data_IF_688258120678
#
_entry.id   IF_688258120678
#
_cell.length_a   1.000
_cell.length_b   1.000
_cell.length_c   1.000
_cell.angle_alpha   90.00
_cell.angle_beta   90.00
_cell.angle_gamma   90.00
#
_symmetry.space_group_name_H-M   'P 1'
#
loop_
_entity.id
_entity.type
_entity.pdbx_description
1 polymer ?
#
# COMPACT_ATOMS: atom_id res chain seq x y z
N UNK A 1 -12.29 -0.04 -22.99
CA UNK A 1 -13.21 0.76 -21.83
C UNK A 1 -14.15 0.57 -21.44
N UNK A 2 -14.13 -0.19 -19.97
CA UNK A 2 -15.04 -0.75 -19.40
C UNK A 2 -16.48 0.32 -18.99
N UNK A 3 -17.47 -0.88 -18.60
CA UNK A 3 -19.12 -0.13 -18.83
C UNK A 3 -19.19 0.92 -17.37
N UNK A 4 -19.57 2.33 -17.81
CA UNK A 4 -19.63 2.80 -16.65
C UNK A 4 -18.30 3.30 -16.04
N UNK A 5 -17.39 3.77 -16.80
CA UNK A 5 -15.76 4.45 -16.43
C UNK A 5 -15.53 5.96 -16.51
N UNK A 6 -15.43 6.87 -15.54
CA UNK A 6 -15.60 7.89 -16.04
C UNK A 6 -13.69 8.11 -15.39
N UNK A 7 -13.13 9.10 -16.78
CA UNK A 7 -12.08 10.23 -16.59
C UNK A 7 -12.47 11.26 -16.44
N UNK A 8 -12.31 12.45 -15.27
CA UNK A 8 -12.86 13.77 -15.06
C UNK A 8 -11.64 14.97 -15.92
N UNK A 9 -10.65 14.77 -16.17
CA UNK A 9 -9.96 15.39 -16.69
C UNK A 9 -8.59 14.96 -16.51
N UNK A 10 -7.64 15.81 -16.54
CA UNK A 10 -6.15 15.96 -16.94
C UNK A 10 -5.53 15.06 -18.07
N UNK A 11 -4.21 14.67 -17.73
CA UNK A 11 -3.43 14.11 -19.21
C UNK A 11 -3.16 12.49 -18.62
N UNK A 12 -3.30 11.80 -20.20
CA UNK A 12 -3.08 10.86 -20.29
C UNK A 12 -3.57 9.56 -19.09
N UNK A 13 -4.62 10.07 -18.51
CA UNK A 13 -5.45 9.43 -17.62
C UNK A 13 -6.01 7.63 -18.00
N UNK A 14 -6.18 6.39 -17.10
CA UNK A 14 -7.19 5.49 -17.99
C UNK A 14 -8.41 4.77 -16.69
N UNK A 15 -9.35 5.06 -17.43
CA UNK A 15 -10.29 3.72 -16.68
C UNK A 15 -10.82 3.01 -17.35
N UNK A 16 -10.36 1.70 -16.89
CA UNK A 16 -11.04 0.47 -17.75
C UNK A 16 -11.44 -0.38 -17.35
N UNK A 17 -11.54 -0.71 -16.10
CA UNK A 17 -12.72 -1.49 -15.24
C UNK A 17 -14.16 -1.22 -15.23
N UNK A 18 -14.90 -2.10 -14.64
CA UNK A 18 -16.37 -1.62 -14.71
C UNK A 18 -16.38 -0.31 -13.78
N UNK A 19 -17.36 0.18 -13.43
CA UNK A 19 -17.64 1.32 -13.20
C UNK A 19 -16.11 1.61 -12.15
N UNK A 20 -15.38 1.97 -12.32
CA UNK A 20 -13.82 2.53 -12.33
C UNK A 20 -13.59 4.35 -12.65
N UNK A 21 -12.83 4.83 -11.65
CA UNK A 21 -12.80 6.11 -11.87
C UNK A 21 -11.51 6.68 -12.11
N UNK A 22 -11.24 7.84 -12.47
CA UNK A 22 -10.06 8.62 -12.04
C UNK A 22 -10.42 9.83 -12.43
N UNK A 23 -10.23 10.55 -10.79
CA UNK A 23 -10.67 12.12 -11.13
C UNK A 23 -10.18 13.02 -11.82
N UNK A 24 -8.70 12.98 -11.97
CA UNK A 24 -8.22 14.12 -12.97
C UNK A 24 -6.15 13.48 -12.30
N UNK A 25 -5.47 14.33 -12.48
CA UNK A 25 -3.75 14.31 -12.46
C UNK A 25 -3.52 14.01 -13.78
N UNK A 26 -2.06 13.44 -13.91
CA UNK A 26 -1.22 12.40 -15.21
C UNK A 26 -1.19 11.23 -15.13
N UNK A 27 -1.13 10.44 -15.94
CA UNK A 27 -1.19 9.78 -15.81
C UNK A 27 -1.26 8.60 -15.03
N UNK A 28 -2.76 8.86 -14.68
CA UNK A 28 -3.08 7.59 -13.52
C UNK A 28 -3.78 6.65 -13.92
N UNK A 29 -3.78 5.16 -13.71
CA UNK A 29 -4.32 4.10 -14.12
C UNK A 29 -5.57 3.33 -13.10
N UNK A 30 -7.13 3.18 -13.18
CA UNK A 30 -7.67 2.58 -12.49
C UNK A 30 -8.72 1.29 -13.36
N UNK A 31 -7.72 0.57 -13.33
CA UNK A 31 -8.12 -0.76 -14.40
C UNK A 31 -8.62 -1.51 -13.34
N UNK A 32 -9.25 -1.89 -12.12
CA UNK A 32 -10.01 -3.29 -11.58
C UNK A 32 -11.38 -2.37 -11.25
N UNK A 33 -12.20 -3.48 -11.66
CA UNK A 33 -13.69 -3.31 -11.32
C UNK A 33 -13.61 -2.44 -9.65
N UNK A 34 -14.54 -1.49 -9.35
CA UNK A 34 -14.63 -0.81 -8.77
C UNK A 34 -13.55 0.32 -8.17
N UNK A 35 -12.18 0.18 -9.28
CA UNK A 35 -10.94 0.86 -8.70
C UNK A 35 -11.56 2.14 -8.99
N UNK A 36 -10.82 2.75 -8.28
CA UNK A 36 -10.62 4.41 -7.87
C UNK A 36 -9.50 5.19 -8.09
N UNK A 37 -9.13 6.32 -8.66
CA UNK A 37 -7.97 6.96 -9.01
C UNK A 37 -8.50 8.74 -8.07
N UNK A 38 -8.09 9.02 -6.64
CA UNK A 38 -8.42 10.43 -7.38
C UNK A 38 -7.51 11.73 -7.53
N UNK A 39 -6.33 11.48 -7.78
CA UNK A 39 -5.61 12.45 -8.84
C UNK A 39 -4.07 11.82 -8.58
N UNK A 40 -3.45 13.03 -8.56
CA UNK A 40 -1.83 12.68 -8.80
C UNK A 40 -1.42 12.08 -9.69
N UNK A 41 0.00 11.80 -9.70
CA UNK A 41 0.42 11.02 -11.20
C UNK A 41 1.12 9.91 -10.94
N UNK A 42 0.89 9.29 -11.99
CA UNK A 42 1.31 7.55 -12.22
C UNK A 42 1.08 7.04 -10.83
N UNK A 43 -0.07 6.69 -10.64
CA UNK A 43 -0.98 6.18 -9.77
C UNK A 43 -1.83 5.30 -10.32
N UNK A 44 -1.20 3.73 -9.52
CA UNK A 44 -2.27 3.01 -10.18
C UNK A 44 -3.23 1.86 -9.23
N UNK A 45 -4.61 1.70 -9.66
CA UNK A 45 -5.36 0.95 -8.85
C UNK A 45 -5.67 -0.54 -9.72
N UNK A 46 -5.39 -1.47 -9.49
CA UNK A 46 -5.20 -2.77 -10.20
C UNK A 46 -6.52 -3.60 -10.53
N UNK A 47 -6.89 -4.00 -9.22
CA UNK A 47 -7.96 -5.07 -8.88
C UNK A 47 -9.31 -4.35 -8.21
N UNK A 48 -10.35 -5.84 -8.51
CA UNK A 48 -11.50 -5.23 -7.90
C UNK A 48 -11.29 -4.40 -6.59
N UNK A 49 -12.14 -3.33 -6.09
CA UNK A 49 -12.06 -2.31 -5.14
C UNK A 49 -10.90 -1.78 -4.46
N UNK A 50 -9.65 -1.90 -5.40
CA UNK A 50 -8.72 -1.03 -5.33
C UNK A 50 -8.57 0.69 -4.97
N UNK A 51 -7.77 1.47 -4.60
CA UNK A 51 -8.09 2.69 -4.46
C UNK A 51 -6.26 3.23 -4.29
N UNK A 52 -6.54 4.32 -4.84
CA UNK A 52 -5.35 5.15 -4.52
C UNK A 52 -5.80 6.78 -4.48
N UNK A 53 -5.90 7.72 -3.51
CA UNK A 53 -6.20 8.71 -3.06
C UNK A 53 -5.28 9.74 -3.91
N UNK A 54 -4.01 9.48 -3.90
CA UNK A 54 -3.41 10.90 -4.65
C UNK A 54 -1.62 10.30 -4.98
N UNK A 55 -0.87 11.04 -4.62
CA UNK A 55 0.05 11.44 -4.48
C UNK A 55 0.96 10.91 -6.03
N UNK A 56 2.45 10.07 -6.12
CA UNK A 56 3.24 10.06 -7.42
C UNK A 56 3.42 8.72 -7.01
N UNK A 57 3.19 7.84 -7.88
CA UNK A 57 3.64 6.30 -8.57
C UNK A 57 3.45 5.36 -7.08
N UNK A 58 2.23 5.84 -7.01
CA UNK A 58 1.81 4.61 -6.27
C UNK A 58 0.63 3.25 -6.61
N UNK A 59 0.92 2.22 -5.82
CA UNK A 59 0.13 1.28 -6.41
C UNK A 59 -0.26 0.30 -5.31
N UNK A 60 -1.99 0.06 -6.00
CA UNK A 60 -2.59 -0.78 -5.03
C UNK A 60 -3.29 -2.08 -5.90
N UNK A 61 -2.45 -2.67 -5.64
CA UNK A 61 -2.23 -3.76 -6.82
C UNK A 61 -3.48 -4.97 -6.34
N UNK A 62 -3.71 -5.48 -4.83
CA UNK A 62 -4.66 -6.58 -5.03
C UNK A 62 -5.87 -6.24 -4.36
N UNK A 63 -7.03 -7.24 -4.58
CA UNK A 63 -8.34 -6.52 -4.21
C UNK A 63 -8.63 -6.28 -2.86
N UNK A 64 -9.15 -5.06 -2.82
CA UNK A 64 -9.54 -3.90 -1.77
C UNK A 64 -8.61 -3.06 -1.31
N UNK A 65 -7.22 -3.30 -1.89
CA UNK A 65 -6.15 -2.67 -1.59
C UNK A 65 -5.74 -1.21 -1.55
N UNK A 66 -5.32 -0.59 -0.59
CA UNK A 66 -5.46 1.23 -0.91
C UNK A 66 -4.09 1.53 -0.43
N UNK A 67 -3.68 2.81 -1.07
CA UNK A 67 -2.30 3.46 -1.07
C UNK A 67 -3.55 4.85 -1.01
N UNK A 68 -2.90 5.68 0.50
CA UNK A 68 -3.61 6.69 0.44
C UNK A 68 -3.17 7.50 -0.37
N UNK A 69 -2.00 8.18 0.18
CA UNK A 69 -1.05 9.00 -0.73
C UNK A 69 0.36 8.73 -0.26
N UNK A 70 1.15 9.43 -0.67
CA UNK A 70 2.99 9.86 -0.65
C UNK A 70 3.31 9.08 -1.99
N UNK A 71 4.61 8.68 -2.03
CA UNK A 71 5.49 8.74 -3.81
C UNK A 71 5.88 6.70 -3.47
N UNK A 72 5.87 5.82 -4.84
CA UNK A 72 6.37 5.09 -4.62
C UNK A 72 5.72 3.93 -3.65
N UNK A 73 4.17 3.80 -2.95
CA UNK A 73 4.14 3.06 -2.11
C UNK A 73 3.40 1.93 -2.36
N UNK A 74 3.32 0.99 -2.31
CA UNK A 74 2.63 -0.27 -2.96
C UNK A 74 2.18 -1.41 -1.94
N UNK A 75 0.55 -1.49 -1.70
CA UNK A 75 -0.09 -2.43 -1.48
C UNK A 75 -0.66 -3.76 -2.42
N UNK A 76 -0.16 -4.38 -1.89
CA UNK A 76 0.06 -6.02 -3.25
C UNK A 76 -0.69 -7.21 -2.22
N UNK A 77 -0.99 -7.25 -0.94
CA UNK A 77 -2.32 -8.18 -1.03
C UNK A 77 -3.39 -7.61 -0.39
N UNK A 78 -4.37 -8.74 -0.47
CA UNK A 78 -5.44 -8.27 -0.60
C UNK A 78 -6.09 -7.50 1.28
N UNK A 79 -6.82 -6.54 1.13
CA UNK A 79 -7.37 -6.02 2.21
C UNK A 79 -6.33 -5.41 2.91
N UNK A 80 -4.68 -4.90 2.04
CA UNK A 80 -3.73 -4.30 2.65
C UNK A 80 -3.75 -2.95 2.26
N UNK A 81 -2.95 -2.44 2.93
CA UNK A 81 -2.91 -0.60 2.91
C UNK A 81 -1.47 -0.13 3.51
N UNK A 82 -1.53 0.85 2.33
CA UNK A 82 -0.52 1.99 2.72
C UNK A 82 -1.00 3.25 3.30
N UNK A 83 -0.72 3.69 4.30
CA UNK A 83 -1.04 5.12 4.34
C UNK A 83 -0.66 6.55 4.22
N UNK A 84 0.75 6.50 3.59
CA UNK A 84 1.81 7.14 3.09
C UNK A 84 3.16 6.96 3.18
N UNK A 85 3.60 8.07 2.82
CA UNK A 85 5.16 8.05 3.23
C UNK A 85 5.89 7.67 1.82
N UNK A 86 6.80 7.10 1.70
CA UNK A 86 8.32 6.99 0.71
C UNK A 86 8.59 5.44 0.93
N UNK A 87 8.17 4.87 -0.62
CA UNK A 87 8.56 3.40 -0.65
C UNK A 87 8.24 2.93 -0.03
N UNK A 88 7.25 2.76 0.56
CA UNK A 88 6.35 1.67 1.41
C UNK A 88 5.73 0.18 0.86
N UNK A 89 6.07 -0.99 1.56
CA UNK A 89 5.36 -2.35 1.20
C UNK A 89 4.36 -2.68 1.90
N UNK A 90 3.06 -2.83 1.65
CA UNK A 90 2.48 -4.16 2.55
C UNK A 90 1.80 -4.86 1.21
N UNK A 91 2.39 -6.55 1.82
CA UNK A 91 2.69 -7.50 0.46
C UNK A 91 1.50 -8.82 0.30
N UNK A 92 1.06 -8.45 1.77
CA UNK A 92 0.31 -9.98 1.71
C UNK A 92 -1.21 -9.77 2.41
N UNK A 93 -1.79 -10.53 2.84
CA UNK A 93 -3.21 -10.43 3.05
C UNK A 93 -3.72 -9.33 4.42
N UNK A 94 -4.00 -8.13 4.49
CA UNK A 94 -4.04 -7.53 5.79
C UNK A 94 -3.19 -7.10 6.28
N UNK A 95 -2.43 -6.78 5.16
CA UNK A 95 -0.63 -6.37 6.04
C UNK A 95 -0.91 -5.02 5.85
N UNK A 96 -0.18 -3.99 7.15
CA UNK A 96 -0.36 -2.73 6.84
C UNK A 96 0.76 -2.02 6.92
N UNK A 97 0.98 -1.05 6.43
CA UNK A 97 1.76 0.07 6.39
C UNK A 97 1.14 1.95 6.79
N UNK A 98 1.08 2.32 8.25
CA UNK A 98 0.64 3.59 8.48
C UNK A 98 1.65 4.59 7.75
N UNK A 99 2.84 4.67 7.46
CA UNK A 99 3.72 5.43 6.79
C UNK A 99 5.62 6.02 7.09
N UNK A 100 5.95 6.13 6.89
CA UNK A 100 7.67 6.48 7.12
C UNK A 100 7.93 5.89 5.53
N UNK A 101 9.17 5.31 5.83
CA UNK A 101 10.04 5.01 4.70
C UNK A 101 10.56 4.05 4.28
N UNK A 102 10.65 3.76 3.32
CA UNK A 102 10.92 1.98 2.83
C UNK A 102 10.63 1.21 4.03
N UNK A 103 9.39 1.42 4.45
CA UNK A 103 8.97 -0.07 5.67
C UNK A 103 8.43 -1.06 5.11
N UNK A 104 8.51 -2.50 5.44
CA UNK A 104 7.82 -3.22 4.85
C UNK A 104 6.96 -4.27 5.81
N UNK A 105 5.45 -4.52 5.49
CA UNK A 105 4.82 -5.48 6.20
C UNK A 105 4.64 -6.55 5.31
N UNK A 106 5.51 -7.79 5.45
CA UNK A 106 5.47 -9.10 4.76
C UNK A 106 5.21 -10.33 4.70
N UNK A 107 3.58 -10.23 5.78
CA UNK A 107 3.14 -11.65 6.19
C UNK A 107 1.54 -10.93 6.46
N UNK A 108 0.75 -12.31 6.29
CA UNK A 108 -0.65 -12.09 6.89
C UNK A 108 -0.55 -11.58 8.22
N UNK A 109 -1.54 -10.06 8.30
CA UNK A 109 -1.59 -9.66 9.49
C UNK A 109 -0.31 -8.72 9.93
N UNK A 110 0.61 -8.91 9.13
CA UNK A 110 1.93 -8.38 9.49
C UNK A 110 1.67 -6.37 9.39
N UNK A 111 2.13 -6.20 10.39
CA UNK A 111 2.10 -4.99 10.37
C UNK A 111 3.33 -3.45 10.89
N UNK A 112 3.43 -1.77 10.21
CA UNK A 112 4.54 -1.59 10.42
C UNK A 112 3.70 -0.05 10.80
N UNK A 113 4.19 0.38 11.72
CA UNK A 113 3.07 1.90 12.31
C UNK A 113 4.22 3.12 11.44
N UNK A 114 5.48 2.60 11.21
CA UNK A 114 6.23 3.74 10.48
C UNK A 114 7.43 3.50 10.78
N UNK A 115 8.15 4.87 10.86
CA UNK A 115 10.03 4.96 10.57
C UNK A 115 10.93 4.98 9.21
N UNK A 116 11.60 4.10 9.54
CA UNK A 116 12.87 4.04 8.23
C UNK A 116 13.46 2.56 8.46
N UNK A 117 13.27 2.20 7.18
CA UNK A 117 13.74 1.34 6.89
C UNK A 117 13.26 -0.35 7.67
N UNK A 118 11.81 -0.62 8.56
CA UNK A 118 11.64 -1.36 9.57
C UNK A 118 10.56 -2.54 8.29
N UNK A 119 10.81 -3.72 8.94
CA UNK A 119 10.23 -5.06 8.39
C UNK A 119 9.53 -6.06 9.44
N UNK A 120 8.70 -5.78 8.83
CA UNK A 120 7.22 -6.81 9.81
C UNK A 120 7.52 -8.61 8.66
N UNK A 121 7.96 -9.48 9.05
CA UNK A 121 8.06 -10.68 7.97
C UNK A 121 7.33 -12.00 8.63
N UNK A 122 7.26 -11.92 10.00
CA UNK A 122 6.54 -13.23 10.78
C UNK A 122 4.90 -13.45 9.80
N UNK A 123 3.95 -14.06 10.30
CA UNK A 123 2.29 -13.71 10.47
C UNK A 123 1.98 -12.94 12.18
N UNK A 124 1.08 -12.24 11.97
CA UNK A 124 0.98 -11.45 12.99
C UNK A 124 2.39 -10.56 13.57
N UNK A 125 3.03 -10.22 13.16
CA UNK A 125 3.92 -9.52 13.33
C UNK A 125 3.66 -8.15 13.23
N UNK A 126 4.83 -7.06 14.41
CA UNK A 126 4.08 -5.74 14.86
C UNK A 126 5.73 -5.26 14.64
N UNK A 127 6.06 -3.76 13.72
CA UNK A 127 7.02 -2.61 14.35
C UNK A 127 6.02 -1.51 14.28
N UNK A 128 6.18 -1.03 15.70
CA UNK A 128 5.62 0.23 16.27
C UNK A 128 6.22 1.65 15.77
N UNK A 129 7.73 0.86 15.21
CA UNK A 129 8.57 2.20 13.95
C UNK A 129 9.85 2.19 14.69
N UNK A 130 10.66 3.18 14.98
CA UNK A 130 11.98 3.27 14.53
C UNK A 130 12.91 3.55 13.80
N UNK A 131 14.24 2.71 13.75
CA UNK A 131 15.12 2.29 12.26
C UNK A 131 15.61 0.84 12.07
N UNK A 132 15.46 0.55 11.32
CA UNK A 132 15.99 -0.63 10.41
C UNK A 132 15.76 -1.75 11.41
N UNK A 133 14.50 -2.07 12.37
CA UNK A 133 13.82 -3.11 12.82
C UNK A 133 13.42 -4.22 11.94
N UNK A 134 13.20 -5.77 12.78
CA UNK A 134 13.64 -6.52 11.75
C UNK A 134 12.40 -7.53 13.08
N UNK A 135 11.16 -8.04 12.44
CA UNK A 135 10.09 -8.64 13.21
C UNK A 135 10.32 -9.86 12.76
N UNK A 136 10.35 -11.13 12.77
CA UNK A 136 10.42 -12.62 11.63
C UNK A 136 9.73 -13.55 12.51
N UNK A 137 9.92 -13.56 13.61
CA UNK A 137 9.02 -14.12 14.36
C UNK A 137 7.36 -14.67 14.38
N UNK A 138 6.67 -15.68 14.07
CA UNK A 138 5.41 -15.34 14.34
C UNK A 138 4.80 -14.79 15.62
N UNK A 139 3.90 -13.50 15.42
CA UNK A 139 3.58 -12.95 17.06
C UNK A 139 4.46 -11.93 17.59
N UNK A 140 5.49 -11.97 16.91
CA UNK A 140 7.10 -10.91 17.42
C UNK A 140 6.33 -9.66 17.36
N UNK A 141 7.13 -8.67 18.11
CA UNK A 141 6.91 -7.15 18.51
C UNK A 141 8.06 -6.36 18.58
N UNK A 142 8.23 -5.75 17.74
CA UNK A 142 9.63 -4.89 18.49
C UNK A 142 8.48 -3.15 18.59
N UNK A 143 8.80 -2.74 19.73
CA UNK A 143 7.95 -1.56 20.29
C UNK A 143 8.81 -0.13 19.77
N UNK A 144 10.07 -0.24 19.08
CA UNK A 144 10.81 0.57 18.40
C UNK A 144 12.34 0.54 18.76
N UNK A 145 12.72 1.59 18.40
CA UNK A 145 14.68 1.60 18.64
C UNK A 145 15.24 1.55 17.36
N UNK A 146 16.92 1.31 16.82
CA UNK A 146 17.19 1.24 15.97
C UNK A 146 18.26 -0.47 15.82
N UNK A 147 17.77 -0.63 14.86
CA UNK A 147 18.50 -2.53 14.69
C UNK A 147 18.10 -3.68 15.16
N UNK A 148 16.84 -3.61 16.32
CA UNK A 148 16.01 -4.66 16.60
C UNK A 148 15.85 -5.57 15.71
N UNK A 149 16.05 -6.72 16.54
CA UNK A 149 15.94 -8.01 15.96
C UNK A 149 14.76 -8.98 16.55
N UNK A 150 13.52 -9.66 16.19
CA UNK A 150 12.82 -10.06 16.93
C UNK A 150 12.45 -11.91 15.81
N UNK A 151 13.11 -12.95 16.25
CA UNK A 151 13.10 -14.26 15.33
C UNK A 151 12.45 -15.67 15.78
N UNK A 152 12.11 -15.62 17.09
CA UNK A 152 11.43 -16.54 18.22
C UNK A 152 10.14 -16.19 18.07
N UNK A 153 9.23 -17.45 17.54
CA UNK A 153 7.65 -17.72 18.10
C UNK A 153 7.18 -17.62 19.52
N UNK A 154 5.95 -16.70 19.57
CA UNK A 154 5.86 -16.80 20.71
C UNK A 154 4.41 -17.47 20.72
#
# INVERSE_FOLDING_TARGET
SGTYTSVSGGEENKATGQTSSVSGGSKNTAQGERSAVSGGSQNTAYKFGSAVSGGNLNWAVAEHSSVTAGQRNQAKGEFSSVSGGWANQATHARSSVSGGARNMAQNVDASVSGGFLNKAVGRYCSVSGGKSNFANGETSTISGGIGNKAENKF
#
